data_IF_572218595802
#
_entry.id   IF_572218595802
#
_cell.length_a   1.000
_cell.length_b   1.000
_cell.length_c   1.000
_cell.angle_alpha   90.00
_cell.angle_beta   90.00
_cell.angle_gamma   90.00
#
_symmetry.space_group_name_H-M   'P 1'
#
loop_
_entity.id
_entity.type
_entity.pdbx_description
1 polymer ?
#
# COMPACT_ATOMS: atom_id res chain seq x y z
N UNK A 1 -53.48 -38.54 -56.84
CA UNK A 1 -53.55 -38.83 -55.56
C UNK A 1 -52.18 -39.66 -54.68
N UNK A 2 -50.62 -38.52 -54.15
CA UNK A 2 -49.99 -39.02 -54.35
C UNK A 2 -49.63 -38.92 -52.19
N UNK A 3 -49.87 -40.00 -52.11
CA UNK A 3 -49.50 -39.97 -49.97
C UNK A 3 -47.89 -39.78 -49.60
N UNK A 4 -47.65 -38.54 -48.95
CA UNK A 4 -46.43 -38.02 -48.41
C UNK A 4 -46.47 -38.92 -47.28
N UNK A 5 -45.49 -39.54 -46.67
CA UNK A 5 -44.75 -40.20 -45.55
C UNK A 5 -44.56 -39.25 -44.11
N UNK A 6 -45.36 -39.46 -43.20
CA UNK A 6 -45.01 -39.28 -41.96
C UNK A 6 -43.87 -39.15 -41.64
N UNK A 7 -42.74 -38.13 -41.50
CA UNK A 7 -41.44 -38.02 -40.80
C UNK A 7 -42.38 -37.54 -39.49
N UNK A 8 -42.67 -38.19 -38.51
CA UNK A 8 -42.88 -38.10 -37.31
C UNK A 8 -42.04 -38.01 -35.86
N UNK A 9 -41.22 -37.22 -35.34
CA UNK A 9 -40.91 -36.54 -34.31
C UNK A 9 -40.00 -38.29 -33.02
N UNK A 10 -39.01 -38.08 -33.99
CA UNK A 10 -37.81 -39.18 -32.81
C UNK A 10 -36.75 -37.95 -32.83
N UNK A 11 -36.77 -36.85 -32.71
CA UNK A 11 -36.03 -35.39 -31.91
C UNK A 11 -35.79 -35.42 -30.62
N UNK A 12 -37.02 -35.12 -29.85
CA UNK A 12 -36.90 -34.89 -28.31
C UNK A 12 -36.17 -35.66 -27.65
N UNK A 13 -36.14 -36.87 -27.38
CA UNK A 13 -35.90 -38.15 -26.57
C UNK A 13 -34.18 -38.48 -26.77
N UNK A 14 -33.28 -38.25 -28.31
CA UNK A 14 -32.30 -38.32 -28.10
C UNK A 14 -31.60 -36.84 -27.84
N UNK A 15 -32.24 -35.69 -27.32
CA UNK A 15 -31.61 -34.47 -27.09
C UNK A 15 -31.72 -34.94 -25.28
N UNK A 16 -33.06 -34.84 -24.99
CA UNK A 16 -32.74 -35.31 -23.61
C UNK A 16 -31.95 -36.09 -23.07
N UNK A 17 -31.13 -37.60 -23.78
CA UNK A 17 -30.16 -38.45 -23.52
C UNK A 17 -28.90 -38.15 -23.70
N UNK A 18 -28.73 -37.41 -24.39
CA UNK A 18 -27.58 -36.18 -24.99
C UNK A 18 -26.92 -35.11 -23.75
N UNK A 19 -28.25 -34.76 -23.39
CA UNK A 19 -28.09 -33.26 -22.34
C UNK A 19 -27.72 -34.24 -20.94
N UNK A 20 -28.38 -35.38 -20.65
CA UNK A 20 -28.17 -36.32 -19.47
C UNK A 20 -27.05 -36.82 -18.80
N UNK A 21 -26.50 -37.45 -19.94
CA UNK A 21 -24.92 -37.85 -20.12
C UNK A 21 -23.53 -36.94 -20.00
N UNK A 22 -24.25 -35.30 -20.72
CA UNK A 22 -23.61 -34.51 -20.41
C UNK A 22 -23.37 -33.94 -18.74
N UNK A 23 -24.59 -34.16 -18.17
CA UNK A 23 -24.59 -33.48 -16.73
C UNK A 23 -24.16 -34.25 -15.52
N UNK A 24 -24.57 -35.60 -16.47
CA UNK A 24 -23.45 -36.57 -15.63
C UNK A 24 -21.77 -37.12 -15.41
N UNK A 25 -20.94 -36.34 -16.71
CA UNK A 25 -19.89 -36.01 -17.14
C UNK A 25 -19.64 -35.30 -16.25
N UNK A 26 -20.07 -33.82 -16.09
CA UNK A 26 -19.87 -32.59 -15.22
C UNK A 26 -20.00 -32.53 -13.93
N UNK A 27 -21.15 -33.36 -13.27
CA UNK A 27 -20.62 -33.74 -11.93
C UNK A 27 -19.99 -34.59 -11.55
N UNK A 28 -19.53 -35.66 -12.50
CA UNK A 28 -18.82 -36.80 -12.22
C UNK A 28 -17.31 -35.92 -11.89
N UNK A 29 -17.00 -35.08 -13.11
CA UNK A 29 -15.37 -34.57 -13.10
C UNK A 29 -15.42 -33.37 -12.06
N UNK A 30 -16.78 -33.11 -11.64
CA UNK A 30 -17.08 -31.65 -10.21
C UNK A 30 -17.09 -32.74 -9.13
N UNK A 31 -17.40 -33.87 -8.78
CA UNK A 31 -16.82 -34.67 -7.80
C UNK A 31 -15.48 -34.71 -7.68
N UNK A 32 -14.80 -35.38 -8.63
CA UNK A 32 -13.20 -35.60 -8.46
C UNK A 32 -12.58 -34.36 -8.41
N UNK A 33 -12.66 -33.60 -9.41
CA UNK A 33 -12.09 -32.50 -9.65
C UNK A 33 -12.21 -31.10 -8.51
N UNK A 34 -13.12 -31.33 -8.15
CA UNK A 34 -14.22 -30.25 -7.11
C UNK A 34 -13.08 -29.86 -5.98
N UNK A 35 -12.73 -30.86 -5.36
CA UNK A 35 -11.93 -30.92 -3.84
C UNK A 35 -10.82 -30.11 -3.72
N UNK A 36 -9.83 -30.61 -5.34
CA UNK A 36 -8.51 -29.93 -5.64
C UNK A 36 -8.75 -27.96 -5.93
N UNK A 37 -9.69 -27.64 -6.67
CA UNK A 37 -10.45 -26.78 -6.77
C UNK A 37 -10.45 -26.03 -5.69
N UNK A 38 -11.23 -26.83 -4.58
CA UNK A 38 -12.12 -26.23 -3.43
C UNK A 38 -10.43 -25.73 -2.63
N UNK A 39 -9.49 -26.72 -2.67
CA UNK A 39 -7.90 -26.39 -2.16
C UNK A 39 -7.46 -25.05 -2.79
N UNK A 40 -7.73 -25.34 -3.84
CA UNK A 40 -7.01 -24.13 -4.32
C UNK A 40 -7.56 -22.83 -4.40
N UNK A 41 -9.00 -22.51 -3.91
CA UNK A 41 -9.54 -21.50 -3.51
C UNK A 41 -9.26 -21.33 -2.88
N UNK A 42 -9.29 -21.99 -1.57
CA UNK A 42 -9.10 -21.98 -0.58
C UNK A 42 -7.64 -21.25 0.35
N UNK A 43 -6.76 -21.85 -0.51
CA UNK A 43 -5.33 -21.04 -0.56
C UNK A 43 -5.47 -19.90 -1.12
N UNK A 44 -5.65 -19.53 -2.23
CA UNK A 44 -6.23 -17.93 -2.93
C UNK A 44 -6.80 -17.05 -1.74
N UNK A 45 -7.84 -17.37 -0.75
CA UNK A 45 -9.16 -16.92 -0.04
C UNK A 45 -7.70 -16.57 1.13
N UNK A 46 -7.23 -17.49 1.78
CA UNK A 46 -6.43 -17.57 2.84
C UNK A 46 -4.68 -16.83 2.42
N UNK A 47 -4.65 -16.63 1.50
CA UNK A 47 -3.25 -15.65 0.80
C UNK A 47 -3.90 -14.29 1.21
N UNK A 48 -4.81 -14.17 0.54
CA UNK A 48 -5.61 -12.87 1.07
C UNK A 48 -5.92 -12.34 1.73
N UNK A 49 -6.45 -12.94 2.77
CA UNK A 49 -6.43 -12.99 4.58
C UNK A 49 -5.08 -12.55 4.73
N UNK A 50 -3.89 -13.23 4.61
CA UNK A 50 -2.70 -12.96 5.69
C UNK A 50 -1.92 -11.95 4.63
N UNK A 51 -1.82 -11.64 3.50
CA UNK A 51 -1.19 -10.68 2.77
C UNK A 51 -1.95 -9.42 2.74
N UNK A 52 -3.40 -9.52 3.23
CA UNK A 52 -3.51 -8.14 3.21
C UNK A 52 -3.95 -7.09 2.14
N UNK A 53 -3.83 -7.58 1.16
CA UNK A 53 -3.25 -6.30 -0.56
C UNK A 53 -3.89 -5.34 -0.67
N UNK A 54 -5.40 -4.89 -0.05
CA UNK A 54 -5.99 -4.00 -0.43
C UNK A 54 -5.88 -3.10 1.03
N UNK A 55 -5.28 -1.91 0.14
CA UNK A 55 -5.05 -0.51 1.04
C UNK A 55 -6.37 0.22 2.09
N UNK A 56 -6.43 0.79 3.37
CA UNK A 56 -7.20 1.10 3.65
C UNK A 56 -7.94 2.11 2.95
N UNK A 57 -9.37 2.81 2.32
CA UNK A 57 -9.53 3.88 1.97
C UNK A 57 -9.53 5.20 2.37
N UNK A 58 -9.28 4.83 3.89
CA UNK A 58 -8.84 6.48 4.83
C UNK A 58 -7.69 6.34 5.19
N UNK A 59 -7.04 7.49 5.51
CA UNK A 59 -5.99 8.06 6.61
C UNK A 59 -5.91 8.77 6.80
N UNK A 60 -5.19 9.18 8.11
CA UNK A 60 -5.01 10.44 8.83
C UNK A 60 -3.42 11.41 8.43
N UNK A 61 -3.45 12.13 7.85
CA UNK A 61 -2.15 12.62 7.60
C UNK A 61 -2.22 13.96 8.47
N UNK A 62 -1.03 13.82 10.02
CA UNK A 62 -0.97 15.01 10.60
C UNK A 62 -0.26 16.22 10.20
N UNK A 63 -0.79 17.69 9.87
CA UNK A 63 0.09 18.46 8.98
C UNK A 63 0.90 19.54 10.28
N UNK A 64 0.47 20.75 10.45
CA UNK A 64 0.95 21.46 11.35
C UNK A 64 -0.35 22.64 11.41
N UNK A 65 0.04 23.87 11.77
CA UNK A 65 -0.88 25.16 11.96
C UNK A 65 -1.21 25.10 10.65
N UNK A 66 -2.63 25.75 10.49
CA UNK A 66 -3.49 25.79 9.13
C UNK A 66 -2.48 26.34 7.99
N UNK A 67 -2.10 27.48 8.52
CA UNK A 67 -1.59 28.85 7.74
C UNK A 67 -0.36 28.38 7.57
N UNK A 68 0.62 26.92 8.00
CA UNK A 68 1.93 26.36 7.40
C UNK A 68 1.86 26.07 6.20
N UNK A 69 3.15 25.54 6.14
CA UNK A 69 3.61 25.11 4.99
C UNK A 69 2.98 22.84 4.77
N UNK A 70 3.30 22.71 5.85
CA UNK A 70 2.28 21.94 6.10
C UNK A 70 0.94 21.40 5.98
N UNK A 71 0.15 21.99 6.37
CA UNK A 71 -0.66 22.16 5.73
C UNK A 71 -1.47 22.36 4.38
N UNK A 72 -0.37 23.26 4.06
CA UNK A 72 -0.62 23.57 2.04
C UNK A 72 -0.37 22.45 1.47
N UNK A 73 0.75 21.42 1.68
CA UNK A 73 1.41 20.33 1.42
C UNK A 73 0.38 19.11 1.34
N UNK A 74 -0.59 18.49 2.63
CA UNK A 74 -1.58 18.07 3.42
C UNK A 74 -2.92 18.28 2.17
N UNK A 75 -3.18 19.52 1.58
CA UNK A 75 -4.30 19.63 0.73
C UNK A 75 -3.76 19.39 -0.77
N UNK A 76 -2.75 18.80 -1.05
CA UNK A 76 -1.99 19.01 -1.72
C UNK A 76 -1.67 17.21 -2.26
N UNK A 77 -1.51 16.36 -0.96
CA UNK A 77 -1.21 14.95 -0.94
C UNK A 77 -3.32 14.59 -0.80
N UNK A 78 -3.74 15.28 -0.37
CA UNK A 78 -5.54 15.06 -0.27
C UNK A 78 -6.12 14.91 -1.43
N UNK A 79 -5.65 15.87 -2.52
CA UNK A 79 -6.30 15.97 -4.01
C UNK A 79 -5.45 14.82 -4.81
N UNK A 80 -3.99 14.44 -4.68
CA UNK A 80 -3.47 13.51 -5.20
C UNK A 80 -3.88 12.08 -4.85
N UNK A 81 -3.93 11.83 -3.55
CA UNK A 81 -4.64 10.43 -3.23
C UNK A 81 -5.95 9.77 -3.75
N UNK A 82 -6.57 10.61 -3.68
CA UNK A 82 -8.03 11.28 -3.90
C UNK A 82 -8.46 10.41 -5.39
N UNK A 83 -7.53 10.61 -6.11
CA UNK A 83 -7.32 9.70 -7.38
C UNK A 83 -6.85 8.65 -7.46
N UNK A 84 -6.52 7.79 -6.45
CA UNK A 84 -6.02 6.51 -6.12
C UNK A 84 -6.97 5.40 -5.51
N UNK A 85 -8.62 6.72 -4.88
CA UNK A 85 -9.06 6.28 -3.95
C UNK A 85 -9.52 6.17 -2.46
N UNK A 86 -8.21 6.87 -1.94
CA UNK A 86 -8.21 7.02 -0.89
C UNK A 86 -8.20 8.49 -0.22
N UNK A 87 -9.37 8.43 0.88
CA UNK A 87 -9.75 9.57 1.73
C UNK A 87 -8.84 10.36 2.76
N UNK A 88 -8.12 10.93 2.63
CA UNK A 88 -7.42 11.67 3.41
C UNK A 88 -7.99 12.90 4.47
N UNK A 89 -7.66 12.45 5.54
CA UNK A 89 -7.90 13.37 6.55
C UNK A 89 -7.09 14.03 7.10
N UNK A 90 -7.11 15.35 6.88
CA UNK A 90 -5.79 16.37 7.73
C UNK A 90 -6.52 16.33 9.31
N UNK A 91 -5.12 16.10 9.48
CA UNK A 91 -5.19 17.08 11.37
C UNK A 91 -4.35 17.68 11.66
N UNK A 92 -5.05 18.93 11.84
CA UNK A 92 -4.02 20.06 12.21
C UNK A 92 -3.30 19.88 13.17
N UNK A 93 -2.56 20.06 13.68
CA UNK A 93 -1.46 19.91 15.23
C UNK A 93 -1.05 21.50 15.34
N UNK A 94 0.51 21.50 16.47
CA UNK A 94 1.15 22.70 16.97
C UNK A 94 2.56 22.61 16.24
N UNK A 95 2.78 21.79 15.17
CA UNK A 95 3.96 20.83 14.22
C UNK A 95 4.79 19.92 14.86
N UNK A 96 5.68 19.87 14.58
CA UNK A 96 6.41 18.28 14.19
C UNK A 96 6.86 17.64 16.01
N UNK A 97 6.68 17.87 17.00
CA UNK A 97 7.02 17.60 18.21
C UNK A 97 5.00 17.15 18.52
N UNK A 98 4.37 17.51 18.31
CA UNK A 98 3.43 17.04 18.26
C UNK A 98 2.51 16.14 17.25
N UNK A 99 3.16 16.38 16.14
CA UNK A 99 2.48 15.04 14.81
C UNK A 99 3.44 13.97 15.59
N UNK A 100 5.05 13.90 15.84
CA UNK A 100 5.66 12.45 16.30
C UNK A 100 4.34 11.67 17.75
N UNK A 101 4.36 12.27 18.25
CA UNK A 101 3.44 12.08 19.40
C UNK A 101 2.26 11.55 19.09
N UNK A 102 1.41 12.08 17.98
CA UNK A 102 0.39 11.45 17.74
C UNK A 102 0.71 9.95 16.71
N UNK A 103 1.74 10.47 16.31
CA UNK A 103 1.93 8.89 15.61
C UNK A 103 2.62 7.92 16.43
N UNK A 104 3.33 7.70 17.06
CA UNK A 104 3.19 7.30 18.20
C UNK A 104 1.83 6.68 19.32
N UNK A 105 1.09 7.51 19.50
CA UNK A 105 -0.36 7.56 20.23
C UNK A 105 -1.41 6.39 18.63
N UNK A 106 -0.71 6.31 17.97
CA UNK A 106 -1.31 5.59 16.67
C UNK A 106 -2.60 6.50 16.12
N UNK A 107 -2.92 7.73 16.21
CA UNK A 107 -3.73 8.95 16.09
C UNK A 107 -4.04 9.15 14.64
N UNK A 108 -2.71 8.93 14.19
CA UNK A 108 -2.28 9.15 12.88
C UNK A 108 -1.89 8.37 11.80
N UNK A 109 -1.63 8.18 10.33
CA UNK A 109 -1.36 6.84 9.89
C UNK A 109 0.07 8.06 9.22
N UNK A 110 0.32 8.90 8.81
CA UNK A 110 1.34 10.10 8.62
C UNK A 110 1.22 11.24 8.92
N UNK A 111 2.40 11.85 9.23
CA UNK A 111 2.68 13.26 9.79
C UNK A 111 4.32 14.15 8.33
N UNK A 112 3.99 14.89 8.51
CA UNK A 112 5.32 15.94 8.27
C UNK A 112 5.58 16.23 9.52
N UNK A 113 7.57 15.94 9.75
CA UNK A 113 8.59 16.00 10.88
C UNK A 113 9.44 17.27 9.82
N UNK A 114 9.78 17.41 10.71
CA UNK A 114 10.96 18.68 10.53
C UNK A 114 12.24 17.89 10.88
N UNK A 115 13.14 17.75 9.98
CA UNK A 115 14.47 16.96 10.58
C UNK A 115 15.27 17.71 11.96
N UNK A 116 15.49 16.01 12.58
CA UNK A 116 15.88 16.76 14.03
C UNK A 116 15.08 17.09 15.11
N UNK A 117 13.98 17.34 14.89
CA UNK A 117 12.90 17.19 15.85
C UNK A 117 13.23 16.00 17.12
N UNK A 118 13.37 14.90 16.54
CA UNK A 118 13.34 13.64 17.61
C UNK A 118 14.45 14.14 18.52
N UNK A 119 16.07 14.15 18.23
CA UNK A 119 17.19 14.80 19.02
C UNK A 119 16.71 15.77 19.90
N UNK A 120 15.14 16.62 19.57
CA UNK A 120 15.31 17.87 20.96
C UNK A 120 13.99 17.09 21.82
N UNK A 121 13.80 15.93 21.81
CA UNK A 121 12.93 15.37 22.85
C UNK A 121 13.19 15.34 24.67
N UNK A 122 14.76 15.68 24.75
CA UNK A 122 15.71 15.35 25.60
C UNK A 122 16.64 14.42 25.67
N UNK A 123 18.08 14.77 26.05
CA UNK A 123 19.24 13.99 26.29
C UNK A 123 19.16 12.60 26.74
N UNK A 124 17.40 12.40 27.21
CA UNK A 124 18.04 10.60 28.44
C UNK A 124 17.70 9.87 27.81
N UNK A 125 16.88 9.74 26.31
CA UNK A 125 16.26 8.58 26.10
C UNK A 125 17.19 8.21 24.29
N UNK A 126 18.38 7.55 24.88
CA UNK A 126 19.33 6.84 23.62
C UNK A 126 18.86 6.18 22.56
N UNK A 127 17.43 5.78 22.78
CA UNK A 127 16.46 4.58 22.09
C UNK A 127 16.28 5.25 21.03
N UNK A 128 16.67 4.47 19.77
CA UNK A 128 15.60 5.18 18.09
C UNK A 128 14.40 4.83 18.27
N UNK A 129 13.97 5.77 17.59
CA UNK A 129 12.82 5.83 17.19
C UNK A 129 12.16 4.58 16.74
N UNK A 130 12.00 3.56 18.11
CA UNK A 130 10.84 2.55 17.43
C UNK A 130 9.69 2.78 16.71
N UNK A 131 9.24 1.93 15.72
CA UNK A 131 8.09 1.73 15.15
C UNK A 131 7.60 2.94 14.52
N UNK A 132 8.46 3.99 13.87
CA UNK A 132 8.06 5.18 13.24
C UNK A 132 9.36 4.76 12.05
N UNK A 133 8.84 5.16 10.66
CA UNK A 133 9.62 5.03 9.24
C UNK A 133 9.64 6.41 8.40
N UNK A 134 10.60 6.65 7.62
CA UNK A 134 10.98 7.74 6.76
C UNK A 134 10.31 7.65 5.44
N UNK A 135 9.13 8.08 4.81
CA UNK A 135 9.42 7.98 3.40
C UNK A 135 10.18 8.94 2.21
N UNK A 136 11.25 9.61 3.25
CA UNK A 136 11.81 10.25 2.41
C UNK A 136 11.95 11.68 2.72
N UNK A 137 12.79 12.94 2.66
CA UNK A 137 12.92 13.82 2.87
C UNK A 137 12.53 14.57 1.51
N UNK A 138 11.62 15.68 2.07
CA UNK A 138 10.56 16.18 0.77
C UNK A 138 10.85 17.52 0.18
N UNK A 139 11.34 18.52 0.97
CA UNK A 139 12.15 19.66 1.11
C UNK A 139 12.84 20.37 1.95
N UNK A 140 13.65 21.19 1.59
CA UNK A 140 13.96 22.56 2.64
C UNK A 140 13.10 23.25 3.34
N UNK A 141 13.25 23.36 4.90
CA UNK A 141 12.59 24.27 5.26
C UNK A 141 13.29 25.43 5.89
N UNK A 142 13.80 26.52 4.98
CA UNK A 142 14.25 27.93 5.51
C UNK A 142 14.36 28.03 6.88
N UNK A 143 15.21 28.67 7.50
CA UNK A 143 15.36 29.11 9.03
C UNK A 143 15.20 30.60 8.57
N UNK A 144 13.91 31.12 8.44
CA UNK A 144 13.73 32.43 8.63
C UNK A 144 13.61 33.42 9.59
N UNK A 145 15.00 34.39 9.97
CA UNK A 145 14.50 35.27 11.01
C UNK A 145 14.73 36.96 10.59
N UNK A 146 13.35 37.11 10.63
CA UNK A 146 13.13 38.73 10.55
C UNK A 146 13.11 39.55 11.15
N UNK A 147 13.66 40.51 11.02
CA UNK A 147 13.77 41.90 12.11
C UNK A 147 13.34 43.13 11.87
N UNK A 148 13.01 43.98 12.77
CA UNK A 148 12.60 45.32 12.34
C UNK A 148 14.08 46.55 11.96
N UNK A 149 13.89 47.10 11.01
CA UNK A 149 15.28 48.04 10.96
C UNK A 149 14.98 49.31 11.56
N UNK A 150 13.87 49.33 12.57
CA UNK A 150 14.19 50.20 13.47
C UNK A 150 14.79 49.99 15.54
N UNK A 151 14.70 48.89 15.03
CA UNK A 151 14.93 47.89 16.39
C UNK A 151 17.08 48.13 16.08
N UNK A 152 17.23 47.60 14.70
CA UNK A 152 18.36 47.07 14.39
C UNK A 152 19.39 48.56 14.29
N UNK A 153 18.71 49.58 14.11
CA UNK A 153 19.11 51.03 13.99
C UNK A 153 19.14 51.87 15.27
N UNK A 154 18.16 50.78 16.23
CA UNK A 154 18.36 51.83 17.77
C UNK A 154 19.26 50.95 18.69
N UNK A 155 19.13 49.87 18.72
CA UNK A 155 20.43 49.22 18.81
C UNK A 155 21.92 49.17 18.64
N UNK A 156 21.98 49.33 17.63
CA UNK A 156 23.31 49.12 16.31
C UNK A 156 23.87 50.29 16.17
N UNK A 157 23.11 51.05 15.83
CA UNK A 157 23.49 52.53 14.93
C UNK A 157 23.07 51.86 13.46
N UNK A 158 22.72 50.53 12.98
CA UNK A 158 23.21 50.29 11.58
C UNK A 158 21.31 49.67 11.55
N UNK A 159 21.17 49.61 9.93
CA UNK A 159 19.87 48.96 9.51
C UNK A 159 20.23 47.44 9.39
N UNK A 160 21.58 47.02 9.85
CA UNK A 160 21.57 45.30 9.31
C UNK A 160 21.99 44.62 10.75
N UNK A 161 22.14 43.49 10.48
CA UNK A 161 22.41 42.18 11.75
C UNK A 161 23.51 41.24 10.94
N UNK A 162 24.66 41.08 11.49
CA UNK A 162 25.14 40.03 10.81
C UNK A 162 25.52 38.86 11.82
N UNK A 163 25.09 38.58 12.87
CA UNK A 163 24.86 37.72 13.63
C UNK A 163 23.77 37.11 14.58
N UNK A 164 23.58 35.92 14.67
CA UNK A 164 22.54 35.49 16.01
C UNK A 164 22.97 36.43 17.34
N UNK A 165 24.22 36.21 17.38
CA UNK A 165 25.13 37.11 19.22
C UNK A 165 24.36 38.49 19.29
N UNK A 166 23.85 39.20 17.99
CA UNK A 166 23.14 40.82 18.34
C UNK A 166 21.76 40.68 18.80
N UNK A 167 21.51 39.63 18.78
CA UNK A 167 20.04 39.25 19.13
C UNK A 167 19.79 39.57 20.91
N UNK A 168 21.02 39.29 21.59
CA UNK A 168 20.97 38.92 22.96
C UNK A 168 20.12 39.45 23.95
N UNK A 169 19.48 41.12 23.49
CA UNK A 169 18.49 42.00 24.80
C UNK A 169 17.46 42.10 23.68
N UNK A 170 17.59 41.14 22.58
CA UNK A 170 15.94 41.66 21.80
C UNK A 170 14.68 40.74 21.94
N UNK A 171 13.62 41.48 21.68
CA UNK A 171 12.20 40.50 22.16
C UNK A 171 12.28 39.98 20.93
N UNK A 172 12.73 38.97 20.99
CA UNK A 172 12.79 37.82 20.06
C UNK A 172 11.91 36.75 20.11
N UNK A 173 10.89 36.46 19.45
CA UNK A 173 9.91 35.31 19.08
C UNK A 173 10.86 34.22 18.49
N UNK A 174 10.45 32.92 19.09
CA UNK A 174 10.88 31.88 18.74
C UNK A 174 9.91 30.45 18.50
N UNK A 175 8.75 31.25 18.31
CA UNK A 175 7.52 29.98 17.94
C UNK A 175 6.91 29.50 19.29
N UNK A 176 6.08 29.37 19.39
CA UNK A 176 5.16 28.19 20.47
C UNK A 176 5.94 27.30 20.80
N UNK A 177 5.36 26.84 21.74
CA UNK A 177 6.07 25.32 22.84
C UNK A 177 4.94 23.97 22.19
N UNK A 178 5.99 23.02 21.72
CA UNK A 178 5.34 21.80 20.57
C UNK A 178 5.87 22.30 19.20
N UNK A 179 6.36 23.42 18.72
CA UNK A 179 6.64 23.94 17.45
C UNK A 179 8.40 23.66 17.26
N UNK A 180 8.66 22.61 16.38
CA UNK A 180 10.22 22.43 16.09
C UNK A 180 11.38 23.29 15.63
N UNK A 181 10.55 24.83 15.75
CA UNK A 181 11.04 26.18 15.48
C UNK A 181 11.70 26.58 16.70
N UNK A 182 10.97 26.42 17.94
CA UNK A 182 11.60 26.98 19.77
C UNK A 182 12.54 25.93 19.77
N UNK A 183 12.29 24.46 19.47
CA UNK A 183 14.09 24.21 19.96
C UNK A 183 14.85 24.19 19.12
N UNK A 184 15.02 24.36 17.22
CA UNK A 184 15.88 24.83 16.26
C UNK A 184 16.47 26.08 16.55
N UNK A 185 15.96 27.08 17.22
CA UNK A 185 16.63 28.72 17.30
C UNK A 185 17.23 28.65 18.61
N UNK A 186 16.71 27.71 19.75
CA UNK A 186 17.14 27.51 21.18
C UNK A 186 18.89 27.09 20.47
N UNK A 187 19.02 25.85 20.20
CA UNK A 187 20.37 25.07 19.67
C UNK A 187 21.12 26.57 18.86
N UNK A 188 20.16 27.07 17.81
CA UNK A 188 20.96 28.08 16.95
C UNK A 188 21.95 29.55 17.98
N UNK A 189 20.85 29.61 18.88
CA UNK A 189 21.08 31.25 20.01
C UNK A 189 22.23 30.79 20.97
N UNK A 190 22.13 29.02 21.18
CA UNK A 190 22.96 28.84 22.21
C UNK A 190 24.53 28.33 21.60
N UNK A 191 24.84 27.88 20.02
CA UNK A 191 26.12 27.78 19.70
C UNK A 191 26.46 29.17 19.34
N UNK A 192 25.62 30.23 19.84
CA UNK A 192 26.56 31.52 19.21
C UNK A 192 26.84 32.06 20.69
N UNK A 193 26.94 31.28 22.04
CA UNK A 193 26.83 31.26 23.13
C UNK A 193 26.18 32.18 23.56
N UNK A 194 24.36 32.38 23.78
CA UNK A 194 23.76 32.91 24.23
C UNK A 194 23.05 31.87 25.15
N UNK A 195 23.04 32.77 26.58
CA UNK A 195 21.90 32.06 27.42
C UNK A 195 20.61 32.41 27.18
N UNK A 196 19.84 31.30 26.40
CA UNK A 196 18.35 31.09 25.82
C UNK A 196 17.22 31.53 27.14
N UNK A 197 18.01 31.23 28.93
CA UNK A 197 17.32 31.51 29.37
C UNK A 197 16.63 32.51 30.25
N UNK A 198 17.89 33.73 29.91
CA UNK A 198 17.74 35.00 29.83
C UNK A 198 17.68 35.72 29.31
N UNK A 199 17.29 35.52 28.11
CA UNK A 199 17.19 36.55 26.54
C UNK A 199 15.40 36.62 27.13
N UNK A 200 14.53 37.65 26.60
CA UNK A 200 13.41 37.52 26.47
C UNK A 200 12.64 37.54 25.29
N UNK A 201 12.70 35.80 25.57
CA UNK A 201 12.25 35.09 24.28
C UNK A 201 10.65 34.72 24.16
N UNK A 202 10.06 35.25 23.18
CA UNK A 202 8.56 35.06 23.01
C UNK A 202 8.35 33.71 22.32
N UNK A 203 6.92 33.29 22.33
CA UNK A 203 6.38 31.60 22.20
C UNK A 203 5.12 32.19 21.40
N UNK A 204 4.57 33.17 20.90
CA UNK A 204 3.55 33.53 19.85
C UNK A 204 3.84 32.50 19.01
N UNK A 205 2.45 31.71 18.31
CA UNK A 205 2.08 31.33 16.98
C UNK A 205 2.41 31.52 15.76
N UNK A 206 2.66 31.93 14.82
CA UNK A 206 2.65 32.42 13.51
C UNK A 206 2.25 33.66 13.16
N UNK A 207 1.23 33.47 13.40
CA UNK A 207 0.38 35.41 12.58
C UNK A 207 0.10 35.79 14.56
N UNK A 208 0.19 35.53 15.20
CA UNK A 208 0.20 36.24 16.30
C UNK A 208 1.60 37.25 16.16
N UNK A 209 2.66 36.06 15.90
CA UNK A 209 4.36 36.61 16.22
C UNK A 209 4.64 37.93 15.26
N UNK A 210 3.94 37.70 14.07
CA UNK A 210 3.69 38.56 12.84
C UNK A 210 3.38 39.64 12.62
N UNK A 211 1.84 39.36 13.77
CA UNK A 211 1.11 40.98 13.85
C UNK A 211 2.26 41.96 15.41
N UNK A 212 2.92 40.87 16.25
CA UNK A 212 3.78 41.51 17.26
C UNK A 212 4.50 42.35 16.98
N UNK A 213 5.52 41.42 15.31
CA UNK A 213 6.47 42.42 14.99
C UNK A 213 6.02 43.42 14.22
N UNK A 214 4.92 43.45 13.33
CA UNK A 214 4.58 44.89 12.71
C UNK A 214 4.15 45.63 13.56
N UNK A 215 3.71 45.83 14.68
CA UNK A 215 3.08 46.26 15.61
C UNK A 215 4.63 47.01 16.33
N UNK A 216 5.81 46.70 16.69
CA UNK A 216 6.61 46.60 17.07
C UNK A 216 6.92 46.30 18.57
N UNK A 217 5.57 45.26 19.39
CA UNK A 217 6.07 44.74 20.29
C UNK A 217 6.94 43.48 20.17
N UNK A 218 7.51 42.92 19.23
CA UNK A 218 8.86 42.22 18.94
C UNK A 218 9.87 42.86 17.92
N UNK A 219 11.00 42.53 18.20
CA UNK A 219 12.03 43.35 17.33
C UNK A 219 12.15 42.75 16.54
N UNK A 220 12.27 40.71 16.60
CA UNK A 220 12.69 40.14 15.61
C UNK A 220 11.55 38.72 15.94
N UNK A 221 11.53 37.65 15.10
CA UNK A 221 10.63 36.96 14.89
C UNK A 221 11.54 35.81 14.18
N UNK A 222 11.28 34.23 14.42
CA UNK A 222 12.05 33.06 13.87
C UNK A 222 11.26 32.48 13.35
N UNK A 223 10.79 31.69 12.12
CA UNK A 223 10.26 31.17 11.57
C UNK A 223 10.79 29.87 10.47
N UNK A 224 10.30 28.94 10.64
CA UNK A 224 10.80 27.86 9.81
C UNK A 224 9.82 26.96 8.95
N UNK A 225 10.20 27.34 7.72
CA UNK A 225 8.79 27.05 6.78
C UNK A 225 9.08 26.76 5.52
N UNK A 226 8.80 25.95 4.44
CA UNK A 226 9.13 26.44 2.82
C UNK A 226 8.31 27.65 2.88
N UNK A 227 9.27 28.37 1.19
CA UNK A 227 8.89 29.51 0.83
C UNK A 227 7.67 29.70 0.09
N UNK A 228 6.86 28.73 -0.03
CA UNK A 228 5.25 28.64 -0.11
C UNK A 228 4.74 29.61 0.98
N UNK A 229 4.91 29.50 1.89
CA UNK A 229 4.44 29.97 3.20
C UNK A 229 3.92 31.55 2.70
N UNK A 230 2.39 32.02 3.40
CA UNK A 230 1.68 32.83 2.89
C UNK A 230 2.72 34.00 3.60
N UNK A 231 3.20 33.95 4.59
CA UNK A 231 3.78 35.05 6.35
C UNK A 231 4.96 35.04 5.65
N UNK A 232 5.95 34.16 5.56
CA UNK A 232 7.28 34.09 4.57
C UNK A 232 7.52 35.27 3.27
N UNK A 233 6.21 35.02 2.20
CA UNK A 233 6.36 35.79 1.59
C UNK A 233 6.14 37.29 1.52
N UNK A 234 4.98 37.50 2.71
CA UNK A 234 4.65 39.11 2.93
C UNK A 234 5.79 39.61 3.54
N UNK A 235 6.29 38.89 4.83
CA UNK A 235 7.52 39.44 5.75
C UNK A 235 8.76 40.05 4.66
N UNK A 236 8.81 39.33 3.94
CA UNK A 236 10.11 39.50 2.72
C UNK A 236 9.32 40.34 1.45
N UNK A 237 8.36 41.14 1.50
CA UNK A 237 8.14 42.44 1.18
C UNK A 237 7.38 43.77 1.88
N UNK A 238 7.89 43.41 2.79
CA UNK A 238 7.41 44.67 4.04
C UNK A 238 8.24 45.46 4.51
N UNK A 239 7.86 46.62 3.93
CA UNK A 239 9.09 47.79 4.25
C UNK A 239 9.09 47.90 5.10
N UNK A 240 10.47 48.12 5.91
CA UNK A 240 11.05 48.29 7.20
C UNK A 240 11.19 46.59 8.16
N UNK A 241 10.94 45.64 7.40
CA UNK A 241 11.23 44.89 7.88
C UNK A 241 12.23 43.83 6.82
N UNK A 242 13.45 43.26 7.75
CA UNK A 242 14.37 42.91 7.33
C UNK A 242 15.20 41.15 7.44
N UNK A 243 15.85 40.59 6.23
CA UNK A 243 15.90 39.41 6.63
C UNK A 243 17.18 39.08 7.13
N UNK A 244 17.70 38.79 8.65
CA UNK A 244 19.30 38.02 8.55
C UNK A 244 19.81 37.37 7.78
N UNK A 245 21.00 37.75 7.09
CA UNK A 245 22.03 36.95 6.76
C UNK A 245 22.89 36.14 7.11
N UNK A 246 22.44 34.73 7.48
CA UNK A 246 23.71 33.75 8.02
C UNK A 246 24.73 33.93 7.25
N UNK A 247 25.57 34.53 7.54
CA UNK A 247 26.89 34.75 7.34
C UNK A 247 28.21 33.21 7.39
N UNK A 248 27.47 32.76 8.49
CA UNK A 248 28.60 31.42 8.82
C UNK A 248 27.88 29.83 8.53
N UNK A 249 26.27 30.42 7.81
CA UNK A 249 25.85 29.53 7.38
C UNK A 249 26.11 27.76 7.40
N UNK A 250 27.97 27.99 6.78
CA UNK A 250 28.49 26.71 7.07
C UNK A 250 28.91 25.75 8.07
N UNK A 251 29.18 27.12 8.94
CA UNK A 251 29.75 27.05 10.22
C UNK A 251 28.37 26.46 10.79
N UNK A 252 27.44 27.04 11.00
CA UNK A 252 25.99 26.20 11.77
C UNK A 252 25.95 24.81 11.00
N UNK A 253 25.60 24.43 9.84
CA UNK A 253 25.96 23.20 9.06
C UNK A 253 26.93 21.86 10.20
N UNK A 254 27.85 22.68 10.30
CA UNK A 254 29.08 21.19 10.64
C UNK A 254 28.61 21.26 12.40
N UNK A 255 28.15 22.50 13.05
CA UNK A 255 27.90 22.29 14.53
C UNK A 255 26.38 21.84 15.08
N UNK A 256 25.37 22.24 14.21
CA UNK A 256 24.47 21.60 14.22
C UNK A 256 23.68 20.93 13.12
N UNK A 257 23.70 19.58 12.72
CA UNK A 257 23.74 18.27 11.88
C UNK A 257 22.31 18.37 11.31
N UNK A 258 21.52 18.97 12.11
CA UNK A 258 20.18 19.10 11.32
C UNK A 258 19.57 19.94 10.58
N UNK A 259 20.62 21.21 10.60
CA UNK A 259 20.37 22.22 9.65
C UNK A 259 21.54 21.79 8.32
N UNK A 260 21.11 22.15 6.89
CA UNK A 260 22.36 22.56 5.90
C UNK A 260 22.22 23.87 5.61
N UNK A 261 23.17 24.61 5.09
CA UNK A 261 23.60 26.04 4.53
C UNK A 261 22.85 25.87 2.45
N UNK A 262 21.87 27.09 2.54
CA UNK A 262 21.20 27.29 1.89
C UNK A 262 21.23 28.99 1.00
N UNK A 263 21.06 29.21 0.00
CA UNK A 263 21.00 30.53 -0.70
C UNK A 263 19.72 30.85 -1.43
N UNK A 264 19.32 31.87 -0.55
CA UNK A 264 18.20 32.49 -1.19
C UNK A 264 18.55 33.74 -2.19
N UNK A 265 18.34 33.26 -3.65
CA UNK A 265 19.41 34.04 -5.02
C UNK A 265 18.57 35.63 -4.57
N UNK A 266 19.37 36.21 -5.26
CA UNK A 266 18.49 37.78 -5.70
C UNK A 266 18.04 37.75 -6.52
N UNK A 267 16.85 38.64 -6.67
CA UNK A 267 15.92 38.32 -7.29
C UNK A 267 15.17 37.65 -7.22
N UNK A 268 15.27 36.56 -6.56
CA UNK A 268 14.27 35.36 -6.38
C UNK A 268 12.83 35.14 -6.21
N UNK A 269 12.16 36.30 -4.92
CA UNK A 269 11.30 36.65 -4.42
C UNK A 269 10.58 37.36 -5.79
N UNK A 270 10.88 38.01 -6.15
CA UNK A 270 10.82 39.80 -7.53
C UNK A 270 11.58 40.21 -8.45
N UNK A 271 11.94 39.76 -9.14
CA UNK A 271 12.68 40.05 -10.22
C UNK A 271 12.71 41.61 -10.98
N UNK A 272 11.12 42.24 -10.65
CA UNK A 272 11.31 43.53 -11.35
C UNK A 272 11.89 44.20 -10.15
N UNK A 273 11.65 43.81 -8.94
CA UNK A 273 11.68 44.99 -7.71
C UNK A 273 13.00 44.08 -7.27
N UNK A 274 14.04 43.64 -8.01
CA UNK A 274 15.19 42.66 -7.24
C UNK A 274 15.42 42.43 -5.70
N UNK A 275 14.48 41.17 -5.12
CA UNK A 275 14.30 41.20 -4.04
C UNK A 275 14.49 39.61 -3.95
N UNK A 276 15.00 39.30 -3.27
CA UNK A 276 15.99 40.36 -2.21
C UNK A 276 17.51 41.09 -3.36
N UNK A 277 17.61 41.95 -2.96
CA UNK A 277 18.76 43.16 -3.73
C UNK A 277 20.37 42.18 -4.11
N UNK A 278 20.79 41.07 -2.57
CA UNK A 278 21.78 40.35 -3.09
C UNK A 278 21.23 39.14 -2.39
N UNK A 279 22.41 38.06 -2.43
CA UNK A 279 21.97 36.66 -2.25
C UNK A 279 22.00 36.57 -0.28
N UNK A 280 21.22 35.83 -0.03
CA UNK A 280 20.85 36.01 1.35
C UNK A 280 21.16 34.23 1.74
N UNK A 281 22.10 34.06 2.42
CA UNK A 281 22.67 32.56 2.90
C UNK A 281 22.08 32.37 4.07
N UNK A 282 20.89 31.25 4.11
CA UNK A 282 20.05 30.89 5.39
C UNK A 282 20.49 29.31 6.14
N UNK A 283 20.03 28.64 6.45
CA UNK A 283 20.22 27.44 7.13
C UNK A 283 18.94 27.02 7.02
N UNK A 284 18.52 25.81 7.04
CA UNK A 284 17.60 24.80 6.79
C UNK A 284 17.20 23.58 7.03
N UNK A 285 16.55 22.82 8.01
CA UNK A 285 16.10 21.52 8.01
C UNK A 285 15.73 21.04 7.07
N UNK A 286 15.48 19.41 6.93
CA UNK A 286 14.86 18.89 5.82
C UNK A 286 13.34 18.36 6.54
N UNK A 287 12.01 18.84 5.79
CA UNK A 287 11.21 17.84 6.05
C UNK A 287 10.89 16.46 5.49
N UNK A 288 10.51 15.96 6.77
CA UNK A 288 10.18 14.38 6.06
C UNK A 288 9.09 13.91 6.09
N UNK A 289 8.61 13.10 5.53
CA UNK A 289 7.37 12.61 5.61
C UNK A 289 7.32 11.11 6.25
N UNK A 290 7.19 11.12 7.30
CA UNK A 290 6.87 10.14 8.78
C UNK A 290 5.68 9.08 8.82
N UNK A 291 5.56 7.89 8.97
CA UNK A 291 4.43 7.14 9.14
C UNK A 291 5.17 5.99 9.98
N UNK A 292 4.07 5.62 10.61
CA UNK A 292 4.15 4.29 11.31
C UNK A 292 4.45 2.96 10.50
N UNK A 293 5.29 2.36 11.35
CA UNK A 293 5.98 0.78 10.67
C UNK A 293 4.05 0.08 10.36
N UNK A 294 3.31 0.24 11.07
CA UNK A 294 1.97 -0.70 11.46
C UNK A 294 1.42 0.04 9.72
N UNK A 295 1.95 1.00 9.01
CA UNK A 295 0.86 1.74 8.34
C UNK A 295 0.68 0.99 6.69
N UNK A 296 -0.39 0.59 6.52
CA UNK A 296 -0.48 -0.65 5.19
C UNK A 296 0.84 -0.35 4.29
N UNK A 297 1.70 -1.20 3.22
CA UNK A 297 2.71 -0.88 2.19
C UNK A 297 1.79 0.05 1.19
N UNK A 298 0.67 -0.50 0.85
CA UNK A 298 0.52 0.33 -0.08
C UNK A 298 -0.05 1.54 0.35
N UNK A 299 -0.57 2.20 1.31
CA UNK A 299 -0.62 3.52 1.40
C UNK A 299 0.89 4.23 1.66
N UNK A 300 1.88 3.50 1.84
CA UNK A 300 3.43 3.88 2.04
C UNK A 300 3.85 4.46 0.48
N UNK A 301 3.62 3.48 -0.26
CA UNK A 301 4.05 3.64 -1.63
C UNK A 301 3.10 4.33 -2.55
N UNK A 302 2.20 4.68 -2.08
CA UNK A 302 0.92 5.95 -2.54
C UNK A 302 1.28 7.32 -2.04
N UNK A 303 1.78 7.05 -0.53
CA UNK A 303 2.14 8.47 0.05
C UNK A 303 3.82 9.14 -0.77
N UNK A 304 4.79 8.05 -1.18
CA UNK A 304 5.92 8.06 -1.78
C UNK A 304 6.26 8.44 -3.45
N UNK A 305 4.65 7.86 -3.99
CA UNK A 305 4.09 8.75 -5.50
C UNK A 305 3.83 10.22 -5.00
N UNK A 306 3.05 10.59 -4.51
CA UNK A 306 2.13 11.26 -3.80
C UNK A 306 3.67 12.52 -4.25
N UNK A 307 3.96 12.37 -2.48
CA UNK A 307 5.26 12.97 -2.65
C UNK A 307 6.22 13.30 -3.77
N UNK A 308 6.66 12.19 -4.43
CA UNK A 308 7.33 12.73 -6.12
C UNK A 308 6.17 13.31 -6.86
N UNK A 309 5.37 13.68 -6.99
CA UNK A 309 4.23 14.28 -7.51
C UNK A 309 4.28 16.08 -6.85
N UNK A 310 4.28 16.12 -6.10
CA UNK A 310 4.47 17.42 -5.31
C UNK A 310 5.61 18.26 -5.02
N UNK A 311 6.47 17.17 -4.79
CA UNK A 311 8.09 17.73 -4.36
C UNK A 311 8.83 18.12 -5.28
N UNK A 312 8.87 17.46 -6.58
CA UNK A 312 9.51 17.17 -7.63
C UNK A 312 10.02 18.32 -8.68
N UNK A 313 8.74 19.54 -8.44
CA UNK A 313 9.23 20.94 -9.11
C UNK A 313 9.89 21.89 -8.24
N UNK A 314 10.59 22.61 -9.01
CA UNK A 314 12.02 23.58 -8.80
C UNK A 314 11.05 24.86 -8.02
N UNK A 315 11.84 24.75 -6.92
CA UNK A 315 11.09 26.32 -6.27
C UNK A 315 12.81 27.15 -5.98
N UNK A 316 12.27 28.25 -4.86
CA UNK A 316 13.58 28.96 -4.45
C UNK A 316 14.49 28.27 -4.36
N UNK A 317 14.96 26.76 -3.45
CA UNK A 317 15.49 26.12 -3.06
C UNK A 317 16.05 24.94 -3.49
N UNK A 318 15.50 24.29 -4.38
CA UNK A 318 15.68 23.30 -4.96
C UNK A 318 15.79 23.53 -6.72
N UNK A 319 16.03 22.50 -6.86
CA UNK A 319 16.41 22.61 -8.79
C UNK A 319 14.80 21.25 -8.97
N UNK A 320 14.88 21.34 -10.05
CA UNK A 320 13.38 19.87 -10.52
C UNK A 320 13.98 18.78 -10.49
N UNK A 321 13.48 17.70 -9.55
CA UNK A 321 13.49 16.49 -9.37
C UNK A 321 14.92 16.26 -8.58
N UNK A 322 14.93 16.97 -7.86
CA UNK A 322 15.87 17.01 -6.47
C UNK A 322 15.05 16.37 -4.99
N UNK A 323 13.82 16.93 -4.75
CA UNK A 323 13.52 16.06 -3.52
C UNK A 323 12.07 15.35 -4.63
N UNK A 324 11.39 14.28 -3.62
CA UNK A 324 11.54 14.03 -2.57
C UNK A 324 12.91 13.39 -2.58
N UNK A 325 14.05 13.05 -1.65
CA UNK A 325 14.73 11.87 -2.19
C UNK A 325 15.48 11.19 -0.88
N UNK A 326 16.00 10.31 -0.79
CA UNK A 326 16.81 9.34 0.41
C UNK A 326 17.40 10.30 1.11
N UNK A 327 17.09 10.98 1.51
CA UNK A 327 18.07 12.16 2.82
C UNK A 327 18.52 11.53 3.91
N UNK A 328 19.27 12.36 4.54
CA UNK A 328 19.48 12.09 5.94
C UNK A 328 18.19 12.27 7.15
N UNK A 329 17.74 11.11 7.82
CA UNK A 329 16.60 11.49 8.33
C UNK A 329 16.77 10.68 9.98
N UNK A 330 16.38 11.38 11.02
CA UNK A 330 16.65 10.20 12.27
C UNK A 330 15.60 9.28 12.22
N UNK A 331 14.83 9.14 11.48
CA UNK A 331 13.82 7.30 11.40
C UNK A 331 14.72 6.80 9.71
N UNK A 332 14.47 5.17 10.23
CA UNK A 332 15.04 4.40 9.02
C UNK A 332 13.97 4.44 8.10
N UNK A 333 14.45 4.58 7.07
CA UNK A 333 13.78 4.73 5.23
C UNK A 333 12.70 3.30 5.36
N UNK A 334 11.74 3.43 4.96
CA UNK A 334 10.60 2.33 5.19
C UNK A 334 11.23 1.55 3.27
N UNK A 335 10.72 0.77 3.31
CA UNK A 335 11.30 -0.30 2.62
C UNK A 335 10.34 0.16 1.48
N UNK A 336 9.43 0.14 1.54
CA UNK A 336 8.43 1.08 0.31
C UNK A 336 8.85 1.71 -0.53
N UNK A 337 9.76 3.13 0.41
CA UNK A 337 10.36 4.03 -0.09
C UNK A 337 11.86 3.69 -0.94
N UNK A 338 12.27 2.87 -0.19
CA UNK A 338 13.38 2.58 -0.71
C UNK A 338 13.78 1.90 -2.09
N UNK A 339 12.52 1.01 -2.06
CA UNK A 339 12.36 0.02 -3.62
C UNK A 339 11.86 1.19 -4.88
N UNK A 340 11.09 2.26 -4.42
CA UNK A 340 10.11 3.53 -4.98
C UNK A 340 11.35 4.12 -5.68
N UNK A 341 12.48 5.02 -4.76
CA UNK A 341 13.92 5.41 -4.98
C UNK A 341 14.97 4.66 -5.67
N UNK A 342 14.89 3.61 -5.51
CA UNK A 342 16.06 2.63 -6.68
C UNK A 342 15.05 2.48 -7.44
N UNK A 343 14.32 1.59 -7.42
CA UNK A 343 13.32 1.17 -9.21
C UNK A 343 12.43 2.25 -9.18
N UNK A 344 11.77 2.88 -9.15
CA UNK A 344 10.61 3.66 -9.60
C UNK A 344 9.25 3.27 -9.32
N UNK A 345 7.85 3.40 -9.73
CA UNK A 345 7.02 3.10 -9.58
C UNK A 345 6.90 1.43 -10.29
N UNK A 346 6.35 0.04 -9.76
CA UNK A 346 6.13 -0.33 -10.63
C UNK A 346 5.69 -0.93 -11.67
N UNK A 347 6.31 -1.55 -12.99
CA UNK A 347 5.71 -1.41 -14.64
C UNK A 347 3.67 -1.54 -14.39
N UNK A 348 3.50 -2.43 -14.12
CA UNK A 348 2.06 -2.69 -13.76
C UNK A 348 1.43 -1.23 -13.78
N UNK A 349 1.73 -0.58 -13.04
CA UNK A 349 0.93 0.84 -12.70
C UNK A 349 0.76 1.72 -13.34
N UNK A 350 1.84 1.32 -14.77
CA UNK A 350 1.13 2.50 -15.75
C UNK A 350 0.48 2.31 -16.80
N UNK A 351 -0.26 0.66 -16.16
CA UNK A 351 -1.58 -0.11 -17.31
C UNK A 351 -2.49 -0.51 -16.31
N UNK A 352 -2.36 -0.39 -15.74
CA UNK A 352 -3.30 -1.01 -14.79
C UNK A 352 -4.00 0.08 -13.15
N UNK A 353 -5.20 0.13 -12.69
CA UNK A 353 -5.66 0.95 -11.60
C UNK A 353 -4.96 0.55 -10.51
N UNK A 354 -4.28 1.46 -9.77
CA UNK A 354 -2.76 1.08 -8.52
C UNK A 354 -3.54 -0.05 -7.83
N UNK A 355 -5.23 -0.18 -7.30
CA UNK A 355 -5.59 -1.55 -6.36
C UNK A 355 -5.34 -3.01 -7.18
N UNK A 356 -5.50 -2.93 -8.68
CA UNK A 356 -5.31 -3.86 -9.81
C UNK A 356 -3.79 -4.48 -9.45
N UNK A 357 -2.87 -3.24 -9.64
CA UNK A 357 -1.50 -3.43 -10.01
C UNK A 357 -0.47 -4.44 -8.79
N UNK A 358 -0.67 -3.59 -7.10
CA UNK A 358 -0.90 -3.67 -6.23
C UNK A 358 -1.05 -5.51 -5.74
N UNK A 359 -2.60 -5.28 -6.17
CA UNK A 359 -3.00 -6.63 -6.12
C UNK A 359 -2.11 -8.07 -6.91
N UNK A 360 -1.96 -7.85 -7.73
CA UNK A 360 -1.03 -8.69 -8.63
C UNK A 360 0.29 -8.67 -8.12
N UNK A 361 1.32 -7.49 -7.60
CA UNK A 361 2.50 -7.34 -7.08
C UNK A 361 2.74 -8.68 -5.70
N UNK A 362 1.81 -8.17 -4.67
CA UNK A 362 1.46 -8.74 -3.76
C UNK A 362 1.09 -10.51 -3.74
N UNK A 363 0.27 -10.80 -4.66
CA UNK A 363 -0.45 -12.10 -4.93
C UNK A 363 0.43 -12.96 -5.64
N UNK A 364 1.32 -12.10 -6.81
CA UNK A 364 2.20 -12.99 -7.52
C UNK A 364 2.79 -14.54 -7.68
N UNK A 365 3.32 -14.37 -6.39
CA UNK A 365 3.67 -14.88 -5.70
C UNK A 365 3.68 -16.39 -5.44
N UNK A 366 2.29 -16.40 -4.81
CA UNK A 366 1.42 -17.16 -4.22
C UNK A 366 0.56 -17.76 -5.28
N UNK A 367 -0.09 -17.03 -6.07
CA UNK A 367 -0.62 -17.40 -7.58
C UNK A 367 0.31 -18.14 -8.19
N UNK A 368 1.82 -18.09 -8.60
CA UNK A 368 2.96 -18.50 -9.44
C UNK A 368 3.10 -19.99 -8.32
N UNK A 369 2.96 -20.16 -7.43
CA UNK A 369 3.17 -21.26 -6.17
C UNK A 369 1.74 -22.24 -6.01
N UNK A 370 0.59 -21.70 -6.25
CA UNK A 370 -0.73 -22.08 -6.22
C UNK A 370 -0.97 -22.80 -8.07
N UNK A 371 -0.47 -22.11 -8.80
CA UNK A 371 0.02 -22.51 -10.05
C UNK A 371 0.67 -24.06 -10.01
N UNK A 372 1.64 -23.83 -10.04
CA UNK A 372 2.73 -24.81 -9.88
C UNK A 372 2.28 -25.86 -9.51
N UNK A 373 1.70 -26.12 -7.81
CA UNK A 373 1.16 -27.42 -7.28
C UNK A 373 -0.20 -27.62 -8.44
N UNK A 374 -0.92 -27.27 -8.81
CA UNK A 374 -2.13 -27.23 -9.66
C UNK A 374 -1.95 -28.08 -10.87
N UNK A 375 -0.92 -27.39 -11.28
CA UNK A 375 -0.31 -28.27 -12.41
C UNK A 375 0.24 -29.82 -12.43
N UNK A 376 0.57 -30.23 -12.00
CA UNK A 376 0.83 -31.87 -11.48
C UNK A 376 -0.48 -32.30 -10.91
N UNK A 377 -0.70 -31.58 -9.91
CA UNK A 377 -2.61 -32.08 -9.56
C UNK A 377 -3.36 -32.61 -10.65
N UNK A 378 -3.16 -31.50 -11.49
CA UNK A 378 -4.53 -31.61 -12.83
C UNK A 378 -3.71 -33.18 -13.65
N UNK A 379 -2.75 -33.22 -13.62
CA UNK A 379 -2.60 -34.70 -13.91
C UNK A 379 -3.14 -36.20 -13.34
N UNK A 380 -3.39 -35.92 -11.94
CA UNK A 380 -4.22 -36.60 -10.56
C UNK A 380 -5.77 -36.85 -11.51
N UNK A 381 -5.89 -36.51 -11.75
CA UNK A 381 -8.00 -35.58 -11.86
C UNK A 381 -8.52 -36.91 -13.17
N UNK A 382 -7.83 -36.66 -14.05
CA UNK A 382 -8.72 -37.88 -15.12
C UNK A 382 -8.03 -38.97 -15.00
N UNK A 383 -7.03 -40.23 -14.28
CA UNK A 383 -7.03 -40.78 -13.42
C UNK A 383 -7.81 -41.19 -12.45
N UNK A 384 -8.25 -40.56 -11.76
CA UNK A 384 -9.08 -40.88 -10.59
C UNK A 384 -10.48 -41.00 -11.39
N UNK A 385 -11.15 -39.75 -12.16
CA UNK A 385 -12.12 -39.76 -12.41
C UNK A 385 -12.66 -41.29 -13.30
N UNK A 386 -11.26 -41.36 -14.26
CA UNK A 386 -11.63 -43.20 -15.12
C UNK A 386 -11.61 -44.05 -14.01
N UNK A 387 -10.91 -44.15 -12.94
CA UNK A 387 -11.00 -45.17 -11.52
C UNK A 387 -12.73 -44.90 -11.34
N UNK A 388 -13.11 -44.27 -10.54
CA UNK A 388 -14.35 -43.52 -10.32
C UNK A 388 -14.99 -44.67 -11.04
N UNK A 389 -15.09 -44.16 -12.08
CA UNK A 389 -16.56 -44.90 -13.13
C UNK A 389 -16.30 -46.25 -13.15
N UNK A 390 -15.00 -46.89 -13.43
CA UNK A 390 -14.43 -48.12 -14.02
C UNK A 390 -14.90 -48.98 -12.51
N UNK A 391 -15.09 -48.31 -11.75
CA UNK A 391 -14.94 -49.08 -10.07
C UNK A 391 -16.52 -49.00 -9.89
N UNK A 392 -17.68 -48.45 -10.40
CA UNK A 392 -18.96 -48.74 -10.55
C UNK A 392 -19.51 -49.69 -11.56
N UNK A 393 -19.08 -50.25 -12.31
CA UNK A 393 -18.86 -51.35 -13.43
C UNK A 393 -18.15 -52.33 -12.87
N UNK A 394 -17.25 -52.33 -12.26
CA UNK A 394 -16.41 -53.72 -11.84
C UNK A 394 -16.74 -54.11 -10.95
N UNK A 395 -17.51 -53.37 -9.81
CA UNK A 395 -18.51 -53.57 -8.98
C UNK A 395 -19.48 -55.26 -9.28
N UNK A 396 -20.20 -54.77 -10.03
CA UNK A 396 -20.84 -56.05 -11.02
C UNK A 396 -20.35 -57.28 -11.50
N UNK A 397 -18.75 -57.17 -11.85
CA UNK A 397 -18.37 -58.30 -12.48
C UNK A 397 -18.17 -59.55 -11.03
N UNK A 398 -17.99 -58.53 -9.87
CA UNK A 398 -18.31 -59.45 -9.03
C UNK A 398 -19.21 -60.73 -8.51
N UNK A 399 -20.52 -59.63 -8.79
CA UNK A 399 -21.91 -60.06 -8.64
C UNK A 399 -21.95 -61.13 -10.10
N UNK A 400 -21.00 -60.93 -10.68
CA UNK A 400 -21.17 -62.14 -12.28
C UNK A 400 -20.48 -63.16 -12.07
N UNK A 401 -19.79 -63.42 -11.38
CA UNK A 401 -18.44 -64.32 -11.05
C UNK A 401 -19.08 -64.76 -9.48
N UNK A 402 -19.99 -64.75 -8.90
CA UNK A 402 -20.17 -65.31 -7.43
C UNK A 402 -21.35 -65.91 -8.56
N UNK A 403 -22.08 -65.69 -9.24
CA UNK A 403 -23.53 -66.62 -10.24
C UNK A 403 -22.27 -67.26 -11.40
N UNK A 404 -21.23 -67.36 -11.57
CA UNK A 404 -20.54 -68.11 -13.20
C UNK A 404 -19.80 -69.19 -11.84
N UNK A 405 -19.34 -69.36 -10.83
CA UNK A 405 -19.19 -69.88 -10.14
C UNK A 405 -20.20 -71.13 -9.36
N UNK A 406 -20.83 -70.33 -9.31
CA UNK A 406 -22.43 -70.95 -8.45
C UNK A 406 -23.23 -72.13 -10.05
N UNK A 407 -22.97 -71.37 -11.22
CA UNK A 407 -22.92 -71.99 -12.36
C UNK A 407 -22.09 -73.05 -13.02
N UNK A 408 -20.65 -73.17 -11.99
CA UNK A 408 -20.06 -74.19 -12.61
C UNK A 408 -19.61 -75.74 -11.56
N UNK A 409 -20.97 -75.19 -10.58
CA UNK A 409 -21.15 -76.94 -9.53
C UNK A 409 -21.42 -77.67 -10.66
N UNK A 410 -20.66 -79.30 -10.45
CA UNK A 410 -21.19 -80.54 -11.03
C UNK A 410 -22.50 -81.08 -10.71
N UNK A 411 -23.32 -80.94 -9.29
CA UNK A 411 -24.55 -81.48 -8.95
C UNK A 411 -25.78 -80.37 -9.20
N UNK A 412 -26.34 -79.78 -10.29
CA UNK A 412 -27.35 -79.00 -10.20
C UNK A 412 -28.99 -79.50 -10.39
N UNK A 413 -29.66 -78.92 -9.81
CA UNK A 413 -31.22 -79.31 -10.35
C UNK A 413 -31.66 -78.15 -11.01
N UNK A 414 -32.52 -78.90 -12.24
CA UNK A 414 -33.40 -77.49 -12.87
C UNK A 414 -34.10 -76.42 -12.24
N UNK A 415 -34.17 -76.46 -10.99
CA UNK A 415 -34.68 -75.40 -9.80
C UNK A 415 -33.83 -74.69 -9.95
N UNK A 416 -32.20 -75.04 -9.40
CA UNK A 416 -30.92 -74.01 -9.47
C UNK A 416 -30.96 -73.35 -10.59
N UNK A 417 -31.32 -74.07 -11.71
CA UNK A 417 -30.62 -73.34 -13.18
C UNK A 417 -31.56 -72.13 -13.24
N UNK A 418 -33.17 -72.33 -12.64
CA UNK A 418 -34.28 -71.45 -13.21
C UNK A 418 -33.68 -70.06 -12.62
N UNK A 419 -33.34 -70.31 -10.97
CA UNK A 419 -33.24 -69.31 -9.89
C UNK A 419 -31.80 -68.43 -10.28
N UNK A 420 -30.36 -69.16 -10.94
CA UNK A 420 -29.16 -68.80 -11.88
C UNK A 420 -30.19 -67.39 -12.68
N UNK A 421 -30.86 -68.11 -13.79
CA UNK A 421 -31.18 -67.49 -14.72
C UNK A 421 -31.93 -66.42 -14.57
N UNK A 422 -33.06 -65.96 -13.40
CA UNK A 422 -33.58 -65.04 -12.52
C UNK A 422 -32.96 -64.25 -12.08
N UNK A 423 -32.16 -64.62 -11.39
CA UNK A 423 -30.16 -63.62 -10.63
C UNK A 423 -29.52 -62.64 -11.70
N UNK A 424 -29.33 -63.48 -12.97
CA UNK A 424 -28.49 -62.88 -14.11
C UNK A 424 -29.60 -62.17 -15.21
N UNK A 425 -31.11 -61.94 -15.43
CA UNK A 425 -31.83 -61.15 -15.52
C UNK A 425 -32.33 -60.02 -14.75
N UNK A 426 -32.25 -60.30 -13.67
CA UNK A 426 -31.86 -58.91 -12.41
C UNK A 426 -31.03 -58.00 -12.74
N UNK A 427 -29.34 -58.93 -13.01
CA UNK A 427 -28.09 -58.48 -12.70
C UNK A 427 -28.10 -57.54 -14.00
N UNK A 428 -28.51 -57.70 -15.06
CA UNK A 428 -28.61 -57.14 -16.44
C UNK A 428 -29.75 -56.01 -16.71
N UNK A 429 -30.93 -56.33 -16.03
CA UNK A 429 -31.74 -54.82 -15.82
C UNK A 429 -30.93 -53.71 -14.60
N UNK A 430 -30.42 -54.43 -13.89
CA UNK A 430 -29.72 -53.34 -12.61
C UNK A 430 -28.74 -52.64 -13.58
N UNK A 431 -27.67 -53.64 -13.86
CA UNK A 431 -26.37 -52.97 -14.75
C UNK A 431 -27.22 -52.10 -16.18
N UNK A 432 -28.46 -52.57 -16.65
CA UNK A 432 -28.78 -51.23 -17.63
C UNK A 432 -29.16 -49.67 -17.52
N UNK A 433 -30.08 -49.95 -16.22
CA UNK A 433 -30.33 -48.91 -15.39
C UNK A 433 -28.56 -47.88 -14.70
N UNK A 434 -27.32 -48.51 -15.24
CA UNK A 434 -26.39 -47.91 -14.61
C UNK A 434 -26.05 -46.55 -15.10
N UNK A 435 -26.09 -44.99 -14.50
CA UNK A 435 -25.94 -44.09 -15.58
C UNK A 435 -23.98 -43.86 -15.38
N UNK A 436 -24.20 -44.29 -16.64
CA UNK A 436 -22.49 -44.34 -16.96
C UNK A 436 -22.13 -43.09 -18.05
N UNK A 437 -21.53 -42.28 -18.22
CA UNK A 437 -21.32 -41.35 -19.10
C UNK A 437 -20.75 -42.32 -21.08
N UNK A 438 -20.92 -41.36 -21.76
CA UNK A 438 -20.76 -41.92 -23.68
C UNK A 438 -19.36 -42.53 -23.12
N UNK A 439 -18.35 -42.14 -23.24
CA UNK A 439 -16.89 -42.28 -22.64
C UNK A 439 -16.78 -43.82 -22.54
N UNK A 440 -17.37 -43.68 -21.39
CA UNK A 440 -16.61 -45.48 -20.96
C UNK A 440 -18.28 -46.50 -21.09
N UNK A 441 -18.89 -46.25 -22.61
CA UNK A 441 -20.54 -47.37 -22.49
C UNK A 441 -19.65 -48.20 -23.11
N UNK A 442 -18.49 -48.41 -23.42
CA UNK A 442 -17.92 -49.84 -23.62
C UNK A 442 -18.21 -50.71 -22.73
N UNK A 443 -17.14 -50.35 -21.90
CA UNK A 443 -17.12 -51.22 -20.35
C UNK A 443 -18.29 -51.80 -19.62
N UNK A 444 -19.84 -50.58 -19.81
CA UNK A 444 -20.64 -51.67 -19.73
C UNK A 444 -21.72 -52.65 -20.83
N UNK A 445 -21.11 -52.11 -22.12
CA UNK A 445 -21.36 -53.09 -22.83
C UNK A 445 -20.75 -54.47 -23.03
N UNK A 446 -19.59 -54.18 -22.46
CA UNK A 446 -18.84 -55.77 -22.38
C UNK A 446 -19.43 -56.19 -20.97
N UNK A 447 -19.66 -55.82 -19.76
CA UNK A 447 -20.15 -55.98 -19.29
C UNK A 447 -21.59 -57.42 -19.58
N UNK A 448 -22.47 -56.09 -20.15
CA UNK A 448 -23.38 -56.98 -20.35
C UNK A 448 -23.51 -58.06 -21.83
N UNK A 449 -22.40 -57.83 -22.30
CA UNK A 449 -21.71 -59.15 -23.31
C UNK A 449 -21.73 -60.40 -22.45
N UNK A 450 -21.08 -60.44 -21.33
CA UNK A 450 -20.28 -61.71 -20.26
C UNK A 450 -21.94 -61.97 -20.13
N UNK A 451 -22.64 -61.06 -19.09
CA UNK A 451 -24.19 -61.64 -18.77
C UNK A 451 -24.46 -62.60 -19.91
N UNK A 452 -24.70 -61.82 -20.81
CA UNK A 452 -25.36 -62.89 -21.55
C UNK A 452 -24.79 -64.02 -22.17
N UNK A 453 -23.22 -64.20 -22.35
CA UNK A 453 -22.93 -65.09 -22.84
C UNK A 453 -22.97 -66.33 -21.72
N UNK A 454 -23.47 -66.16 -20.07
CA UNK A 454 -23.12 -66.65 -19.15
C UNK A 454 -24.65 -67.22 -19.37
N UNK A 455 -25.29 -66.26 -19.33
CA UNK A 455 -27.14 -67.00 -19.94
C UNK A 455 -27.17 -67.96 -21.00
N UNK A 456 -26.94 -67.72 -21.82
CA UNK A 456 -26.35 -68.63 -23.20
C UNK A 456 -26.30 -70.17 -22.57
N UNK A 457 -24.85 -69.75 -21.72
CA UNK A 457 -24.46 -71.29 -21.02
C UNK A 457 -25.66 -71.65 -20.38
N UNK A 458 -26.18 -71.67 -19.65
CA UNK A 458 -27.07 -72.12 -18.70
C UNK A 458 -28.61 -72.45 -19.04
N UNK A 459 -29.07 -71.55 -20.47
CA UNK A 459 -30.26 -71.91 -20.85
C UNK A 459 -29.89 -72.97 -22.21
N UNK A 460 -28.71 -73.04 -22.15
CA UNK A 460 -28.74 -74.17 -23.50
C UNK A 460 -28.33 -75.57 -23.10
N UNK A 461 -28.50 -75.50 -21.74
CA UNK A 461 -28.03 -76.91 -21.58
C UNK A 461 -29.11 -78.06 -21.31
#
# INVERSE_FOLDING_TARGET
>A
MSALPRRAARAPRAAIHQLRSTLLSVRDLLVTGGPVLLLALAAIVAAYWLLDPTPPRRMLLATGPEQGAYAEFGKRYREALKKDGIEVQLQPSRGSLENLRLLREGKVDAAFVQGGAEALRGLDEEEAPEGLLSLGSLFREPVWVFYREASAQAALGRTTLDSLSQLADWRLNIGHEGSGVTNLMRRLLEANGLDTRRMPLGRLEPTPAVVALLNGETDALALVSAPESPLVRMLLITPGVRLLDFAQAEAYARRVPQVQPITLPRGVVDLAQDLPAQDVRLVAPTATLVVREATHPALQQLLVQAARRIHSEANWFQHKNEFPQMGASDYALAPEAQRFYESGAPLLQRYLPFWVANLVDRMWVVLVSIAALLIPLSRIVPPLYTFRIRSRIFRWYGSLRDIEERAGAADRSPADTAQLLSELNDLDARVERLPVPLSHAEELYALRGHIRLVQRRLGGS
#
